data_IF_491377578627
#
_entry.id   IF_491377578627
#
_cell.length_a   1.000
_cell.length_b   1.000
_cell.length_c   1.000
_cell.angle_alpha   90.00
_cell.angle_beta   90.00
_cell.angle_gamma   90.00
#
_symmetry.space_group_name_H-M   'P 1'
#
loop_
_entity.id
_entity.type
_entity.pdbx_description
1 polymer ?
#
# COMPACT_ATOMS: atom_id res chain seq x y z
N UNK A 1 -30.58 -7.60 -26.85
CA UNK A 1 -29.90 -8.58 -26.16
C UNK A 1 -28.30 -7.87 -25.92
N UNK A 2 -27.75 -7.64 -24.75
CA UNK A 2 -26.90 -6.52 -24.35
C UNK A 2 -26.03 -7.74 -24.28
N UNK A 3 -24.83 -7.41 -25.03
CA UNK A 3 -23.53 -8.09 -25.06
C UNK A 3 -22.80 -8.14 -23.83
N UNK A 4 -22.86 -8.98 -23.18
CA UNK A 4 -21.64 -9.01 -21.96
C UNK A 4 -20.39 -9.07 -22.47
N UNK A 5 -19.36 -7.87 -23.27
CA UNK A 5 -18.42 -7.83 -22.89
C UNK A 5 -17.36 -8.21 -21.91
N UNK A 6 -16.83 -9.43 -22.55
CA UNK A 6 -16.13 -10.42 -21.93
C UNK A 6 -15.46 -9.09 -20.73
N UNK A 7 -16.02 -9.92 -19.17
CA UNK A 7 -15.80 -9.09 -18.05
C UNK A 7 -14.06 -9.69 -17.62
N UNK A 8 -13.59 -8.91 -17.40
CA UNK A 8 -12.16 -9.33 -17.17
C UNK A 8 -12.27 -9.50 -15.85
N UNK A 9 -11.37 -11.10 -15.76
CA UNK A 9 -11.81 -11.82 -14.59
C UNK A 9 -11.72 -10.88 -13.47
N UNK A 10 -12.48 -11.00 -12.33
CA UNK A 10 -12.29 -10.21 -11.48
C UNK A 10 -11.74 -11.23 -10.12
N UNK A 11 -10.51 -10.54 -9.36
CA UNK A 11 -10.10 -11.34 -8.56
C UNK A 11 -10.84 -11.31 -6.49
N UNK A 12 -10.44 -12.54 -6.33
CA UNK A 12 -11.88 -12.77 -4.96
C UNK A 12 -11.79 -11.38 -3.88
N UNK A 13 -10.61 -10.47 -3.89
CA UNK A 13 -10.42 -9.46 -3.23
C UNK A 13 -11.66 -8.89 -3.59
N UNK A 14 -12.11 -8.56 -5.13
CA UNK A 14 -12.75 -7.76 -5.86
C UNK A 14 -14.38 -7.55 -5.30
N UNK A 15 -14.49 -9.74 -5.64
CA UNK A 15 -15.66 -9.96 -5.52
C UNK A 15 -16.38 -9.54 -4.35
N UNK A 16 -15.30 -9.52 -2.90
CA UNK A 16 -15.62 -9.32 -1.55
C UNK A 16 -16.38 -7.98 -1.90
N UNK A 17 -15.44 -6.99 -2.59
CA UNK A 17 -15.50 -5.10 -1.84
C UNK A 17 -16.82 -5.13 -2.84
N UNK A 18 -16.99 -5.73 -4.00
CA UNK A 18 -18.54 -5.52 -4.38
C UNK A 18 -19.51 -6.06 -4.25
N UNK A 19 -19.31 -7.13 -3.12
CA UNK A 19 -20.52 -7.35 -2.10
C UNK A 19 -20.75 -6.50 -1.18
N UNK A 20 -19.77 -5.83 -0.69
CA UNK A 20 -19.39 -4.69 0.89
C UNK A 20 -20.71 -3.59 0.31
N UNK A 21 -20.05 -3.07 -1.18
CA UNK A 21 -20.63 -2.11 -2.08
C UNK A 21 -22.11 -2.49 -1.94
N UNK A 22 -22.40 -3.18 -2.23
CA UNK A 22 -23.56 -3.84 -2.46
C UNK A 22 -24.96 -3.66 -1.00
N UNK A 23 -23.92 -4.33 -0.11
CA UNK A 23 -24.96 -3.77 0.94
C UNK A 23 -24.65 -2.75 1.68
N UNK A 24 -24.03 -1.63 1.39
CA UNK A 24 -23.75 -0.43 2.00
C UNK A 24 -24.97 0.28 1.32
N UNK A 25 -24.75 0.42 -0.26
CA UNK A 25 -25.65 0.86 -0.94
C UNK A 25 -27.22 0.53 -0.74
N UNK A 26 -27.63 -0.48 -0.38
CA UNK A 26 -28.96 -1.21 0.21
C UNK A 26 -29.10 -0.79 1.74
N UNK A 27 -28.37 -0.55 2.83
CA UNK A 27 -28.79 0.19 3.78
C UNK A 27 -28.98 1.66 3.60
N UNK A 28 -28.46 2.42 2.49
CA UNK A 28 -28.51 4.00 2.05
C UNK A 28 -29.65 4.00 1.57
N UNK A 29 -29.96 3.39 0.65
CA UNK A 29 -31.59 3.36 0.22
C UNK A 29 -32.62 2.99 1.08
N UNK A 30 -32.74 2.36 1.97
CA UNK A 30 -33.83 2.21 3.22
C UNK A 30 -32.80 2.71 4.07
N UNK A 31 -32.58 3.49 4.54
CA UNK A 31 -32.35 4.79 5.52
C UNK A 31 -32.15 3.37 7.33
N UNK A 32 -30.99 2.43 6.79
CA UNK A 32 -30.46 1.40 7.77
C UNK A 32 -31.56 0.29 7.90
N UNK A 33 -32.67 -0.16 7.40
CA UNK A 33 -33.33 -1.24 7.21
C UNK A 33 -32.39 -2.17 7.33
N UNK A 34 -32.79 -3.26 8.12
CA UNK A 34 -31.68 -4.66 8.31
C UNK A 34 -31.97 -5.30 6.76
N UNK A 35 -30.81 -6.22 6.08
CA UNK A 35 -31.13 -6.33 4.82
C UNK A 35 -31.80 -7.63 5.11
N UNK A 36 -32.78 -7.95 3.85
CA UNK A 36 -33.49 -8.89 3.90
C UNK A 36 -32.25 -10.30 4.27
N UNK A 37 -32.60 -11.32 5.10
CA UNK A 37 -32.21 -12.51 4.98
C UNK A 37 -31.71 -13.25 4.17
N UNK A 38 -32.95 -13.92 3.35
CA UNK A 38 -32.67 -14.49 2.66
C UNK A 38 -31.72 -14.03 1.46
N UNK A 39 -32.07 -12.96 0.83
CA UNK A 39 -31.62 -11.95 0.11
C UNK A 39 -29.85 -11.82 0.28
N UNK A 40 -29.10 -12.05 1.77
CA UNK A 40 -27.93 -11.88 2.45
C UNK A 40 -27.30 -13.17 2.27
N UNK A 41 -28.23 -14.07 2.20
CA UNK A 41 -27.78 -15.70 2.25
C UNK A 41 -27.82 -16.23 0.45
N UNK A 42 -28.46 -15.75 -0.20
CA UNK A 42 -28.11 -15.74 -1.23
C UNK A 42 -27.22 -15.36 -1.95
N UNK A 43 -26.35 -13.71 -1.51
CA UNK A 43 -25.89 -13.37 -2.60
C UNK A 43 -24.55 -13.82 -1.71
N UNK A 44 -24.14 -14.43 -0.73
CA UNK A 44 -23.35 -14.80 0.25
C UNK A 44 -22.87 -16.26 -0.15
N UNK A 45 -24.06 -17.31 -0.88
CA UNK A 45 -23.45 -18.50 -1.15
C UNK A 45 -23.26 -18.13 -2.93
N UNK A 46 -23.67 -17.18 -3.69
CA UNK A 46 -23.19 -17.19 -4.98
C UNK A 46 -21.78 -16.41 -4.91
N UNK A 47 -21.52 -15.58 -4.12
CA UNK A 47 -20.13 -14.74 -3.88
C UNK A 47 -19.06 -16.15 -3.33
N UNK A 48 -19.63 -17.01 -2.59
CA UNK A 48 -18.71 -18.09 -2.61
C UNK A 48 -18.46 -19.27 -3.23
N UNK A 49 -19.50 -19.45 -4.17
CA UNK A 49 -19.37 -19.91 -5.68
C UNK A 49 -18.76 -19.72 -6.46
N UNK A 50 -18.32 -18.31 -6.89
CA UNK A 50 -17.41 -17.77 -7.60
C UNK A 50 -16.30 -17.52 -7.31
N UNK A 51 -15.69 -17.42 -6.04
CA UNK A 51 -14.40 -17.45 -5.12
C UNK A 51 -14.00 -18.79 -5.26
N UNK A 52 -14.51 -19.86 -5.23
CA UNK A 52 -14.49 -21.53 -5.46
C UNK A 52 -13.89 -21.51 -7.14
N UNK A 53 -14.70 -20.75 -8.09
CA UNK A 53 -14.38 -20.87 -9.49
C UNK A 53 -12.92 -20.17 -10.00
N UNK A 54 -13.07 -19.24 -9.01
CA UNK A 54 -11.79 -18.45 -9.13
C UNK A 54 -10.44 -19.04 -8.60
N UNK A 55 -10.76 -19.88 -7.23
CA UNK A 55 -9.38 -20.62 -6.92
C UNK A 55 -9.63 -22.11 -8.18
N UNK A 56 -10.24 -22.24 -8.43
CA UNK A 56 -10.41 -23.39 -9.19
C UNK A 56 -9.28 -23.09 -10.93
N UNK A 57 -9.86 -22.00 -11.24
CA UNK A 57 -9.22 -21.19 -12.26
C UNK A 57 -7.34 -21.05 -11.64
N UNK A 58 -7.10 -20.63 -10.56
CA UNK A 58 -6.27 -20.64 -10.19
C UNK A 58 -5.15 -21.67 -10.35
N UNK A 59 -5.74 -22.82 -9.47
CA UNK A 59 -5.09 -23.97 -9.39
C UNK A 59 -4.80 -24.80 -10.87
N UNK A 60 -5.73 -24.76 -12.16
CA UNK A 60 -5.77 -24.96 -13.06
C UNK A 60 -4.37 -24.27 -14.11
N UNK A 61 -3.56 -23.28 -13.21
CA UNK A 61 -2.75 -22.32 -13.91
C UNK A 61 -3.70 -21.31 -14.21
N UNK A 62 -4.53 -21.03 -14.62
CA UNK A 62 -5.12 -19.97 -15.10
C UNK A 62 -5.41 -18.46 -14.80
N UNK A 63 -4.68 -18.38 -13.37
CA UNK A 63 -4.57 -16.93 -12.69
C UNK A 63 -3.16 -17.14 -12.33
N UNK A 64 -2.39 -16.28 -11.04
CA UNK A 64 -1.57 -15.93 -10.47
C UNK A 64 -1.89 -16.55 -9.20
N UNK A 65 -1.34 -17.78 -8.85
CA UNK A 65 -1.47 -18.50 -7.48
C UNK A 65 -1.25 -17.04 -6.30
N UNK A 66 -0.30 -16.16 -6.43
CA UNK A 66 -0.39 -14.97 -5.36
C UNK A 66 -0.68 -14.11 -5.76
N UNK A 67 -1.83 -13.66 -4.70
CA UNK A 67 -2.16 -12.11 -4.84
C UNK A 67 -1.05 -10.89 -3.98
N UNK A 68 -1.34 -9.62 -4.76
CA UNK A 68 -0.41 -8.75 -4.33
C UNK A 68 0.68 -8.36 -5.38
N UNK A 69 1.23 -7.33 -4.66
CA UNK A 69 2.74 -6.80 -5.25
C UNK A 69 3.91 -7.64 -4.98
N UNK A 70 4.88 -8.22 -5.30
CA UNK A 70 5.78 -8.66 -5.07
C UNK A 70 6.87 -7.69 -3.69
N UNK A 71 7.47 -8.28 -2.99
CA UNK A 71 8.23 -7.26 -2.10
C UNK A 71 9.07 -6.77 -3.12
N UNK A 72 9.53 -5.48 -2.49
CA UNK A 72 11.06 -4.62 -3.12
C UNK A 72 11.92 -5.54 -2.97
N UNK A 73 12.72 -5.54 -3.77
CA UNK A 73 14.15 -6.07 -3.21
C UNK A 73 14.82 -4.77 -2.82
N UNK A 74 16.00 -5.00 -2.11
CA UNK A 74 16.87 -4.17 -1.44
C UNK A 74 18.01 -3.88 -3.00
N UNK A 75 18.64 -4.32 -3.83
CA UNK A 75 18.95 -4.28 -5.22
C UNK A 75 18.21 -2.91 -5.58
N UNK A 76 16.94 -3.15 -6.10
CA UNK A 76 15.84 -2.29 -6.32
C UNK A 76 15.16 -1.18 -5.96
N UNK A 77 15.17 -1.29 -4.59
CA UNK A 77 15.38 -0.04 -4.07
C UNK A 77 16.61 0.67 -4.03
N UNK A 78 17.80 0.69 -4.19
CA UNK A 78 19.05 1.12 -4.29
C UNK A 78 19.50 1.55 -5.70
N UNK A 79 19.10 0.60 -7.22
CA UNK A 79 18.53 1.59 -7.79
C UNK A 79 17.61 2.40 -8.26
N UNK A 80 16.19 2.29 -7.83
CA UNK A 80 14.94 3.33 -8.00
C UNK A 80 16.00 4.75 -7.44
N UNK A 81 16.32 4.50 -6.17
CA UNK A 81 16.91 5.37 -5.08
C UNK A 81 17.99 6.25 -5.96
N UNK A 82 18.91 5.38 -6.93
CA UNK A 82 19.89 6.59 -8.08
C UNK A 82 19.34 6.69 -8.89
N UNK A 83 18.23 6.31 -9.68
CA UNK A 83 17.70 7.00 -10.68
C UNK A 83 17.32 8.23 -10.33
N UNK A 84 16.32 8.60 -8.88
CA UNK A 84 16.04 9.09 -8.72
C UNK A 84 17.04 10.74 -8.20
N UNK A 85 18.16 10.37 -7.98
CA UNK A 85 19.42 11.15 -7.70
C UNK A 85 19.75 11.60 -9.26
N UNK A 86 20.15 10.51 -10.43
CA UNK A 86 20.79 11.28 -11.68
C UNK A 86 19.63 11.72 -12.31
N UNK A 87 18.36 11.40 -12.26
CA UNK A 87 17.63 11.88 -13.46
C UNK A 87 16.73 13.90 -13.05
N UNK A 88 17.63 13.87 -11.84
CA UNK A 88 17.34 14.89 -11.10
C UNK A 88 18.38 15.97 -12.02
N UNK A 89 19.57 15.83 -12.12
CA UNK A 89 20.42 16.08 -12.84
C UNK A 89 20.08 17.06 -14.36
N UNK A 90 19.42 15.65 -15.32
CA UNK A 90 19.24 15.99 -16.53
C UNK A 90 18.01 16.78 -16.88
N UNK A 91 18.46 17.53 -17.17
CA UNK A 91 17.39 18.33 -18.64
C UNK A 91 16.75 19.93 -18.73
N UNK A 92 16.04 20.40 -17.33
CA UNK A 92 15.46 21.21 -17.13
C UNK A 92 15.52 21.52 -15.69
N UNK A 93 16.59 22.14 -15.00
CA UNK A 93 16.69 22.98 -13.60
C UNK A 93 15.42 22.07 -12.66
N UNK A 94 14.61 21.50 -12.92
CA UNK A 94 13.59 20.95 -12.17
C UNK A 94 14.29 20.29 -10.68
N UNK A 95 13.85 20.36 -9.56
CA UNK A 95 14.41 19.51 -8.52
C UNK A 95 13.79 18.27 -8.23
N UNK A 96 12.97 17.83 -9.12
CA UNK A 96 11.80 16.88 -8.83
C UNK A 96 12.35 15.12 -8.62
N UNK A 97 13.46 15.01 -9.23
CA UNK A 97 14.16 14.21 -8.67
C UNK A 97 14.34 14.21 -7.19
N UNK A 98 14.79 14.98 -7.10
CA UNK A 98 15.31 14.99 -5.19
C UNK A 98 14.41 15.13 -4.70
N UNK A 99 13.15 15.63 -4.60
CA UNK A 99 11.60 15.82 -4.22
C UNK A 99 11.46 13.93 -4.21
N UNK A 100 11.35 13.23 -5.24
CA UNK A 100 10.72 12.37 -5.30
C UNK A 100 12.13 10.65 -4.61
N UNK A 101 13.42 11.22 -4.61
CA UNK A 101 14.02 11.03 -3.44
C UNK A 101 13.16 10.82 -2.13
N UNK A 102 14.14 12.21 -1.54
CA UNK A 102 13.31 12.16 -0.07
C UNK A 102 11.83 11.33 -0.05
N UNK A 103 10.66 11.86 -1.02
CA UNK A 103 9.45 11.06 -1.16
C UNK A 103 9.82 9.63 -0.65
N UNK A 104 10.23 8.78 -1.63
CA UNK A 104 10.92 7.39 -1.50
C UNK A 104 11.78 6.67 -0.28
N UNK A 105 12.76 7.44 0.41
CA UNK A 105 13.54 7.54 1.20
C UNK A 105 12.22 7.62 2.61
N UNK A 106 11.78 8.57 2.85
CA UNK A 106 10.73 8.80 3.71
C UNK A 106 9.78 7.59 3.80
N UNK A 107 8.92 6.88 2.70
CA UNK A 107 8.74 5.96 2.52
C UNK A 107 8.86 5.21 2.89
N UNK A 108 10.21 4.69 2.98
CA UNK A 108 11.12 2.88 3.07
C UNK A 108 11.28 3.06 4.13
N UNK A 109 11.68 4.44 4.56
CA UNK A 109 12.48 3.89 6.22
C UNK A 109 11.53 4.12 7.23
N UNK A 110 9.76 4.82 6.76
CA UNK A 110 8.63 5.15 8.01
C UNK A 110 7.83 3.94 7.79
N UNK A 111 7.94 2.88 6.65
CA UNK A 111 7.73 1.69 6.27
C UNK A 111 5.77 2.43 5.86
N UNK A 112 5.73 3.79 5.35
CA UNK A 112 4.27 4.35 5.41
C UNK A 112 3.41 4.11 4.00
N UNK A 113 2.22 4.29 4.08
CA UNK A 113 2.16 4.28 3.34
C UNK A 113 2.02 5.73 1.64
N UNK A 114 2.06 5.27 0.97
CA UNK A 114 2.06 7.29 0.93
C UNK A 114 1.00 8.04 0.86
N UNK A 115 -0.46 8.06 0.60
CA UNK A 115 -1.29 9.01 1.62
C UNK A 115 -0.95 9.06 3.17
N UNK A 116 0.31 8.85 4.02
CA UNK A 116 0.18 9.26 5.33
C UNK A 116 1.77 10.04 4.91
N UNK A 117 2.46 9.35 4.06
CA UNK A 117 3.51 10.07 3.72
C UNK A 117 4.02 11.72 2.94
N UNK A 118 3.06 12.12 2.00
CA UNK A 118 1.98 13.35 2.13
C UNK A 118 1.83 13.80 3.12
N UNK A 119 0.85 13.47 3.68
CA UNK A 119 0.35 14.35 5.18
C UNK A 119 1.55 14.79 5.80
N UNK A 120 2.98 14.24 5.73
CA UNK A 120 4.29 14.77 6.67
C UNK A 120 3.94 15.99 6.13
N UNK A 121 4.01 17.60 7.58
CA UNK A 121 4.32 18.72 7.54
C UNK A 121 5.80 18.80 7.91
N UNK A 122 6.09 19.70 7.64
CA UNK A 122 7.55 19.98 8.67
C UNK A 122 7.49 20.37 10.66
N UNK A 123 6.22 20.47 10.84
CA UNK A 123 5.77 20.63 12.63
C UNK A 123 5.60 19.53 12.72
N UNK A 124 5.39 18.38 12.15
CA UNK A 124 5.48 17.15 12.38
C UNK A 124 7.12 16.18 12.73
N UNK A 125 7.99 16.77 12.39
CA UNK A 125 9.66 16.20 12.23
C UNK A 125 10.06 17.37 13.30
N UNK A 126 10.39 16.49 14.46
CA UNK A 126 11.66 16.68 16.01
C UNK A 126 13.22 16.06 15.17
N UNK A 127 14.27 16.87 16.22
CA UNK A 127 15.21 16.54 15.88
C UNK A 127 15.31 15.88 17.42
N UNK A 128 15.50 14.20 17.40
CA UNK A 128 16.25 13.49 19.04
C UNK A 128 17.30 12.88 18.89
N UNK A 129 18.18 13.75 19.39
CA UNK A 129 19.73 13.37 19.64
C UNK A 129 20.50 13.45 17.98
N UNK A 130 20.55 11.96 17.78
CA UNK A 130 21.53 12.41 16.07
C UNK A 130 20.26 11.59 15.38
N UNK A 131 19.08 11.49 15.31
CA UNK A 131 17.70 10.83 14.56
C UNK A 131 16.72 12.01 14.62
N UNK A 132 16.06 11.96 13.37
CA UNK A 132 15.00 12.82 12.78
C UNK A 132 13.61 11.85 13.20
N UNK A 133 12.81 12.43 14.35
CA UNK A 133 11.78 11.56 14.64
C UNK A 133 10.29 12.62 14.02
N UNK A 134 9.30 11.54 13.66
CA UNK A 134 8.78 11.99 12.17
C UNK A 134 7.29 11.85 13.25
N UNK A 135 5.86 12.47 13.46
CA UNK A 135 4.74 12.28 14.02
C UNK A 135 3.45 12.18 13.12
N UNK A 136 2.52 11.25 13.59
CA UNK A 136 2.05 10.99 12.49
C UNK A 136 0.63 11.47 12.97
N UNK A 137 -0.07 12.98 12.84
CA UNK A 137 -1.51 13.28 13.22
C UNK A 137 -2.78 12.27 12.76
N UNK A 138 -2.47 11.28 12.05
CA UNK A 138 -3.53 10.21 11.81
C UNK A 138 -3.20 8.90 11.45
N UNK A 139 -3.10 7.88 11.95
CA UNK A 139 -2.92 6.59 11.44
C UNK A 139 -3.84 5.69 11.13
N UNK A 140 -4.00 4.14 10.69
CA UNK A 140 -5.05 3.68 10.70
C UNK A 140 -5.12 3.05 11.79
N UNK A 141 -4.59 2.87 12.40
CA UNK A 141 -4.58 2.18 14.35
C UNK A 141 -4.25 3.19 15.03
N UNK A 142 -5.06 3.46 15.75
CA UNK A 142 -4.72 4.34 17.16
C UNK A 142 -3.47 4.21 18.34
N UNK A 143 -2.65 3.13 17.61
CA UNK A 143 -1.10 3.14 18.70
C UNK A 143 -0.28 4.29 18.20
N UNK A 144 -0.22 4.94 18.91
CA UNK A 144 0.69 5.89 18.44
C UNK A 144 2.12 4.85 18.82
N UNK A 145 2.79 4.37 17.71
CA UNK A 145 4.14 4.40 17.01
C UNK A 145 5.26 5.08 16.75
N UNK A 146 5.90 5.31 17.78
CA UNK A 146 7.55 6.26 18.01
C UNK A 146 8.03 5.51 16.75
N UNK A 147 8.07 5.51 15.49
CA UNK A 147 8.74 5.45 14.52
C UNK A 147 10.20 6.53 14.76
N UNK A 148 11.44 5.97 15.36
CA UNK A 148 12.50 6.68 15.35
C UNK A 148 12.88 6.26 13.84
N UNK A 149 13.40 6.79 12.58
CA UNK A 149 13.78 6.98 11.61
C UNK A 149 15.25 7.50 12.24
N UNK A 150 16.41 6.76 12.07
CA UNK A 150 17.50 6.77 12.10
C UNK A 150 18.06 6.71 10.67
N UNK A 151 17.71 8.44 10.17
CA UNK A 151 18.13 9.04 9.00
C UNK A 151 20.06 8.96 8.95
N UNK A 152 20.40 7.77 8.91
CA UNK A 152 21.88 7.26 8.51
C UNK A 152 22.22 7.90 6.68
N UNK A 153 21.18 7.56 6.29
CA UNK A 153 21.35 7.68 4.68
C UNK A 153 21.71 9.01 3.93
N UNK A 154 22.10 10.17 4.46
CA UNK A 154 21.86 11.10 4.34
C UNK A 154 23.81 11.76 4.26
N UNK A 155 24.69 10.80 5.20
CA UNK A 155 25.98 11.69 5.56
C UNK A 155 27.29 10.66 5.19
N UNK A 156 26.99 9.57 4.82
CA UNK A 156 28.61 8.72 4.43
C UNK A 156 28.47 7.94 2.88
N UNK A 157 29.02 8.15 1.83
CA UNK A 157 29.08 7.29 0.88
C UNK A 157 30.04 5.80 1.05
N UNK A 158 30.62 5.83 2.41
CA UNK A 158 31.45 4.44 2.50
C UNK A 158 31.38 4.03 3.75
N UNK A 159 30.67 3.30 4.14
CA UNK A 159 30.45 2.29 5.36
C UNK A 159 29.04 1.53 5.35
N UNK A 160 28.78 0.62 4.57
CA UNK A 160 27.74 -0.64 4.41
C UNK A 160 27.80 -1.42 5.07
N UNK A 161 28.14 -1.41 6.76
CA UNK A 161 27.78 -2.78 7.53
C UNK A 161 26.61 -3.02 7.86
N UNK A 162 25.39 -3.89 7.49
CA UNK A 162 23.87 -4.19 7.91
C UNK A 162 24.17 -4.77 8.89
N UNK A 163 24.09 -3.92 10.37
CA UNK A 163 23.23 -4.15 11.55
C UNK A 163 21.98 -5.16 11.61
N UNK A 164 22.07 -6.41 11.04
CA UNK A 164 20.54 -7.21 10.76
C UNK A 164 19.66 -6.91 11.91
N UNK A 165 20.42 -6.98 13.66
CA UNK A 165 19.48 -6.59 14.57
C UNK A 165 18.49 -5.85 15.05
N UNK A 166 17.95 -4.99 14.70
CA UNK A 166 16.91 -4.04 14.74
C UNK A 166 15.97 -3.59 14.18
N UNK A 167 15.10 -5.01 13.70
CA UNK A 167 14.05 -5.03 12.87
C UNK A 167 12.77 -5.47 13.34
N UNK A 168 12.92 -6.83 14.49
CA UNK A 168 11.81 -7.81 14.93
C UNK A 168 12.36 -7.88 16.18
N UNK A 169 11.91 -6.81 17.04
CA UNK A 169 11.33 -7.40 18.96
C UNK A 169 10.53 -6.36 19.11
#
# INVERSE_FOLDING_TARGET
MVELKETGKLSRSAVGSKRSALYNLYQDYRQGEVYDTNLKDELTQLAKGLTRQLAQVARDGGSEVREGKAPLSMELYLLLAKCFMTEAVAENGHCDGTFGHLFFVLMWNLMCRASNCDDIMLQHMEWKGNAMAIYFGRQKTDQVLWLLCVVWFLSCPHHVEYDRHAMFT
#
